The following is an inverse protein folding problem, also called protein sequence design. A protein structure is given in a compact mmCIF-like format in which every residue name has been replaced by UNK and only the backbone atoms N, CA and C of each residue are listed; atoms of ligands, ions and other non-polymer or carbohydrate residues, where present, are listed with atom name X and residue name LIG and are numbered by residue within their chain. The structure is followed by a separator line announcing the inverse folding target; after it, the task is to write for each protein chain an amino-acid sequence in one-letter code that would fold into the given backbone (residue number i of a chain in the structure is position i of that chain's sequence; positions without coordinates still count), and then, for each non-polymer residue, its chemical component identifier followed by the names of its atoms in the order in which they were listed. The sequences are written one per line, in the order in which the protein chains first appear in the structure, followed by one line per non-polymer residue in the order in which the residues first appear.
data_IF_215296824574
#
_entry.id   IF_215296824574
#
_cell.length_a   1.000
_cell.length_b   1.000
_cell.length_c   1.000
_cell.angle_alpha   90.00
_cell.angle_beta   90.00
_cell.angle_gamma   90.00
#
_symmetry.space_group_name_H-M   'P 1'
#
loop_
_entity.id
_entity.type
_entity.pdbx_description
1 polymer ?
#
# COMPACT_ATOMS: atom_id res chain seq x y z
N UNK A 1 -10.45 24.60 -12.00
CA UNK A 1 -10.35 24.17 -13.83
C UNK A 1 -9.94 25.24 -13.94
N UNK A 2 -8.52 25.05 -14.84
CA UNK A 2 -8.55 26.13 -16.21
C UNK A 2 -8.51 25.26 -17.40
N UNK A 3 -8.62 25.61 -18.63
CA UNK A 3 -8.84 25.38 -20.05
C UNK A 3 -8.04 26.40 -20.38
N UNK A 4 -6.56 26.06 -21.02
CA UNK A 4 -5.69 26.80 -22.03
C UNK A 4 -5.63 26.79 -23.35
N UNK A 5 -5.33 27.23 -23.98
CA UNK A 5 -4.38 27.27 -25.38
C UNK A 5 -3.98 27.66 -26.04
N UNK A 6 -2.47 27.40 -26.62
CA UNK A 6 -2.09 28.45 -27.03
C UNK A 6 -1.14 27.43 -28.49
N UNK A 7 -1.05 28.42 -29.60
CA UNK A 7 -0.14 28.20 -30.59
C UNK A 7 0.12 29.66 -31.04
N UNK A 8 1.51 29.19 -30.56
CA UNK A 8 2.58 30.69 -30.53
C UNK A 8 3.64 30.06 -30.71
N UNK A 9 4.66 30.63 -31.83
CA UNK A 9 5.72 30.73 -32.12
C UNK A 9 6.58 32.16 -32.71
N UNK A 10 7.57 32.62 -31.92
CA UNK A 10 8.50 33.49 -32.06
C UNK A 10 7.17 35.08 -32.33
N UNK A 11 6.31 35.12 -31.29
CA UNK A 11 5.90 36.31 -30.92
C UNK A 11 4.92 36.43 -31.09
N UNK A 12 3.99 35.20 -32.13
CA UNK A 12 3.23 35.08 -33.67
C UNK A 12 2.21 34.20 -32.90
N UNK A 13 1.03 34.43 -32.89
CA UNK A 13 0.05 33.05 -32.53
C UNK A 13 -1.25 33.64 -31.86
N UNK A 14 -2.03 32.46 -31.20
CA UNK A 14 -3.50 32.99 -30.88
C UNK A 14 -2.92 31.91 -29.88
N UNK A 15 -3.88 32.95 -28.24
CA UNK A 15 -3.75 32.53 -27.00
C UNK A 15 -5.36 32.71 -26.63
N UNK A 16 -5.61 31.25 -25.75
CA UNK A 16 -6.87 31.42 -25.25
C UNK A 16 -6.96 30.37 -24.05
N UNK A 17 -7.96 31.12 -23.05
CA UNK A 17 -8.60 30.86 -21.31
C UNK A 17 -9.46 30.80 -20.95
N UNK A 18 -10.16 29.77 -20.57
CA UNK A 18 -11.26 29.78 -19.55
C UNK A 18 -11.26 29.06 -18.33
N UNK A 19 -11.47 29.63 -17.09
CA UNK A 19 -11.62 28.96 -15.73
C UNK A 19 -12.66 29.34 -15.62
N UNK A 20 -12.98 27.62 -14.50
CA UNK A 20 -14.01 27.48 -14.00
C UNK A 20 -13.86 27.01 -12.47
N UNK A 21 -14.77 28.04 -11.52
CA UNK A 21 -14.78 27.16 -10.44
C UNK A 21 -16.14 27.07 -9.87
N UNK A 22 -16.08 25.38 -8.84
CA UNK A 22 -17.17 24.97 -8.33
C UNK A 22 -17.97 24.84 -9.97
N UNK A 23 -17.82 24.45 -10.70
CA UNK A 23 -18.70 24.53 -12.22
C UNK A 23 -19.24 25.31 -12.48
N UNK A 24 -18.55 26.46 -12.05
CA UNK A 24 -19.43 28.05 -12.30
C UNK A 24 -18.27 28.68 -13.06
N UNK A 25 -18.46 29.55 -14.21
CA UNK A 25 -17.58 30.34 -15.61
C UNK A 25 -16.92 31.13 -14.43
N UNK A 26 -15.93 31.45 -13.77
CA UNK A 26 -15.04 32.50 -13.48
C UNK A 26 -13.93 33.35 -14.30
N UNK A 27 -13.75 32.48 -15.90
CA UNK A 27 -12.93 34.05 -16.61
C UNK A 27 -13.38 33.31 -17.60
N UNK A 28 -13.52 33.87 -18.58
CA UNK A 28 -13.49 33.77 -19.77
C UNK A 28 -14.48 33.65 -20.48
N UNK A 29 -14.71 33.00 -21.74
CA UNK A 29 -13.52 32.84 -22.88
C UNK A 29 -12.33 33.91 -23.27
N UNK A 30 -11.51 33.97 -22.76
CA UNK A 30 -10.40 34.92 -23.20
C UNK A 30 -9.74 34.37 -24.54
N UNK A 31 -9.74 35.17 -25.45
CA UNK A 31 -8.91 34.98 -26.74
C UNK A 31 -8.19 36.31 -27.50
N UNK A 32 -6.99 36.49 -27.52
CA UNK A 32 -6.27 37.23 -28.07
C UNK A 32 -5.46 36.44 -29.65
N UNK A 33 -5.89 36.61 -31.14
CA UNK A 33 -5.54 36.56 -32.15
C UNK A 33 -4.01 36.72 -32.52
N UNK A 34 -3.91 35.56 -33.76
CA UNK A 34 -2.58 36.90 -34.13
C UNK A 34 -2.44 38.00 -34.68
N UNK A 35 -0.78 38.65 -33.87
CA UNK A 35 -0.77 39.75 -33.72
C UNK A 35 -1.29 40.82 -33.26
N UNK A 36 -2.52 40.46 -32.21
CA UNK A 36 -2.80 41.23 -31.52
C UNK A 36 -2.20 41.55 -30.23
N UNK A 37 -1.84 42.99 -29.73
CA UNK A 37 -1.28 43.06 -28.40
C UNK A 37 -2.29 42.51 -27.32
N UNK A 38 -1.27 41.90 -26.57
CA UNK A 38 -2.08 41.48 -24.95
C UNK A 38 -2.58 42.97 -24.08
N UNK A 39 -3.98 42.17 -23.90
CA UNK A 39 -4.29 43.46 -22.64
C UNK A 39 -3.26 43.78 -21.54
N UNK A 40 -3.46 45.00 -20.97
CA UNK A 40 -3.08 45.15 -20.05
C UNK A 40 -2.59 44.39 -18.51
N UNK A 41 -3.99 43.73 -18.65
CA UNK A 41 -4.30 42.65 -17.46
C UNK A 41 -3.31 41.68 -17.93
N UNK A 42 -2.83 41.60 -18.60
CA UNK A 42 -1.48 40.11 -18.98
C UNK A 42 -2.35 39.36 -20.10
N UNK A 43 -2.17 38.66 -20.67
CA UNK A 43 -2.17 37.36 -21.91
C UNK A 43 -3.57 36.41 -20.68
N UNK A 44 -4.09 35.90 -21.97
CA UNK A 44 -4.97 35.14 -21.34
C UNK A 44 -4.85 34.12 -20.61
N UNK A 45 -3.56 33.17 -20.47
CA UNK A 45 -3.06 32.10 -19.87
C UNK A 45 -2.76 32.76 -18.50
N UNK A 46 -1.63 34.05 -18.32
CA UNK A 46 -1.42 34.48 -17.33
C UNK A 46 -2.51 34.59 -16.54
N UNK A 47 -3.22 35.62 -16.86
CA UNK A 47 -4.75 35.96 -15.74
C UNK A 47 -5.55 34.70 -15.71
N UNK A 48 -5.48 33.52 -16.80
CA UNK A 48 -6.18 32.16 -15.58
C UNK A 48 -5.04 31.78 -14.42
N UNK A 49 -3.91 31.59 -14.72
CA UNK A 49 -3.13 31.11 -14.01
C UNK A 49 -3.22 31.89 -12.33
N UNK A 50 -3.58 33.49 -12.74
CA UNK A 50 -3.60 34.35 -11.80
C UNK A 50 -4.51 33.73 -10.52
N UNK A 51 -5.72 33.40 -11.06
CA UNK A 51 -6.86 32.47 -11.07
C UNK A 51 -6.68 31.51 -9.97
N UNK A 52 -5.66 30.58 -10.23
CA UNK A 52 -5.21 29.32 -9.69
C UNK A 52 -4.24 30.03 -8.37
N UNK A 53 -4.00 30.90 -8.99
CA UNK A 53 -3.14 31.46 -7.65
C UNK A 53 -1.50 31.57 -8.01
N UNK A 54 -1.29 31.37 -9.20
CA UNK A 54 -0.12 32.28 -9.17
C UNK A 54 0.59 33.14 -9.13
N UNK A 55 1.54 33.76 -9.07
CA UNK A 55 2.11 35.20 -8.73
C UNK A 55 3.49 35.33 -9.59
N UNK A 56 3.28 36.45 -10.20
CA UNK A 56 4.12 36.94 -11.04
C UNK A 56 5.45 37.25 -10.78
N UNK A 57 7.00 36.76 -10.44
CA UNK A 57 8.05 37.24 -9.91
C UNK A 57 9.33 37.61 -10.43
N UNK A 58 10.24 38.83 -10.18
CA UNK A 58 11.42 38.73 -10.89
C UNK A 58 10.82 39.61 -12.15
N UNK A 59 10.30 40.06 -12.42
CA UNK A 59 9.66 40.93 -13.65
C UNK A 59 9.35 39.60 -14.81
N UNK A 60 9.01 38.68 -14.16
CA UNK A 60 8.63 37.16 -14.88
C UNK A 60 7.09 37.91 -14.82
N UNK A 61 6.48 37.08 -15.96
CA UNK A 61 4.98 36.95 -16.09
C UNK A 61 4.50 35.59 -15.01
N UNK A 62 2.99 35.68 -15.13
CA UNK A 62 2.63 33.88 -13.97
C UNK A 62 3.12 33.18 -14.96
N UNK A 63 3.20 32.82 -16.24
CA UNK A 63 3.58 31.54 -17.02
C UNK A 63 5.02 31.18 -17.02
N UNK A 64 5.63 32.56 -17.14
CA UNK A 64 7.27 32.25 -16.81
C UNK A 64 7.79 31.99 -15.08
N UNK A 65 6.74 32.13 -14.61
CA UNK A 65 7.33 32.08 -13.19
C UNK A 65 6.68 30.78 -12.60
N UNK A 66 5.45 30.44 -13.17
CA UNK A 66 5.56 28.52 -12.80
C UNK A 66 6.30 27.73 -13.83
N UNK A 67 7.20 28.08 -14.71
CA UNK A 67 7.89 27.60 -15.18
C UNK A 67 7.64 26.48 -16.82
N UNK A 68 6.27 26.80 -17.06
CA UNK A 68 5.68 26.47 -18.42
C UNK A 68 6.53 26.85 -19.49
N UNK A 69 7.06 28.00 -19.89
CA UNK A 69 8.23 28.34 -20.84
C UNK A 69 9.17 27.25 -20.65
N UNK A 70 9.55 26.20 -19.79
CA UNK A 70 10.83 25.25 -19.94
C UNK A 70 10.05 24.25 -21.06
N UNK A 71 8.34 23.92 -21.21
CA UNK A 71 7.72 23.03 -22.16
C UNK A 71 7.17 23.80 -23.17
N UNK A 72 7.34 23.67 -23.91
CA UNK A 72 6.62 24.34 -25.02
C UNK A 72 6.16 23.68 -25.97
N UNK A 73 6.05 22.47 -26.17
CA UNK A 73 5.61 21.57 -26.51
C UNK A 73 4.57 20.59 -25.41
N UNK A 74 3.11 20.72 -25.60
CA UNK A 74 1.90 19.67 -24.45
C UNK A 74 2.70 18.47 -24.12
N UNK A 75 3.24 17.68 -25.01
CA UNK A 75 3.58 16.23 -24.66
C UNK A 75 5.10 16.54 -24.02
N UNK A 76 5.84 17.62 -24.01
CA UNK A 76 7.04 17.79 -22.65
C UNK A 76 6.00 18.29 -21.39
N UNK A 77 5.13 18.76 -21.12
CA UNK A 77 4.04 18.90 -19.79
C UNK A 77 4.02 17.79 -19.16
N UNK A 78 4.39 17.89 -17.77
CA UNK A 78 4.46 16.85 -16.37
C UNK A 78 2.83 16.04 -17.06
N UNK A 79 2.45 15.14 -17.23
CA UNK A 79 1.67 14.31 -17.48
C UNK A 79 1.03 14.27 -16.29
N UNK A 80 -0.15 14.12 -15.97
CA UNK A 80 -1.27 14.04 -15.07
C UNK A 80 -0.62 12.61 -14.16
N UNK A 81 -0.27 12.43 -12.82
CA UNK A 81 0.20 10.70 -12.66
C UNK A 81 -0.64 10.10 -13.29
N UNK A 82 -0.43 8.81 -13.31
CA UNK A 82 -1.43 7.72 -13.58
C UNK A 82 -1.69 6.93 -12.58
N UNK A 83 -3.01 7.07 -11.91
CA UNK A 83 -3.55 6.71 -11.02
C UNK A 83 -3.16 5.21 -10.67
N UNK A 84 -2.88 5.17 -9.61
CA UNK A 84 -1.68 3.57 -8.60
C UNK A 84 -3.01 2.83 -8.19
N UNK A 85 -2.82 1.70 -8.81
CA UNK A 85 -4.27 0.44 -7.88
C UNK A 85 -3.99 0.62 -6.52
N UNK A 86 -5.14 0.82 -5.33
CA UNK A 86 -5.15 0.80 -3.90
C UNK A 86 -4.97 -0.52 -3.46
N UNK A 87 -4.90 -1.42 -4.12
CA UNK A 87 -4.32 -3.07 -3.60
C UNK A 87 -2.46 -2.74 -3.47
N UNK A 88 -2.06 -2.14 -4.68
CA UNK A 88 -0.85 -1.93 -4.43
C UNK A 88 -0.44 -1.55 -3.19
N UNK A 89 -1.31 0.07 -3.00
CA UNK A 89 -0.36 0.74 -2.29
C UNK A 89 -0.68 -0.11 -0.59
N UNK A 90 -2.28 -0.24 -0.68
CA UNK A 90 -2.10 -0.97 0.77
C UNK A 90 -1.16 -2.07 1.38
N UNK A 91 -0.70 -2.43 0.56
CA UNK A 91 0.24 -3.71 1.05
C UNK A 91 1.88 -2.51 0.92
N UNK A 92 1.89 -1.74 0.39
CA UNK A 92 3.23 -0.98 0.13
C UNK A 92 3.35 0.38 0.82
N UNK A 93 2.88 0.53 1.66
CA UNK A 93 2.84 1.52 2.43
C UNK A 93 2.16 1.64 3.88
N UNK A 94 1.80 1.70 5.13
CA UNK A 94 1.34 2.91 5.76
C UNK A 94 1.01 4.29 5.86
N UNK A 95 -0.08 4.35 4.63
CA UNK A 95 -0.42 5.63 4.72
C UNK A 95 -1.07 6.38 5.56
N UNK A 96 -1.38 7.77 5.54
CA UNK A 96 -1.70 8.49 6.69
C UNK A 96 -2.95 10.10 5.68
N UNK A 97 -3.79 9.89 6.61
CA UNK A 97 -4.74 11.05 6.14
C UNK A 97 -4.66 11.69 5.33
N UNK A 98 -3.37 12.31 5.71
CA UNK A 98 -2.83 13.62 4.94
C UNK A 98 -2.00 13.13 3.26
N UNK A 99 -1.58 12.22 3.03
CA UNK A 99 -1.14 11.16 1.94
C UNK A 99 -1.99 10.98 1.05
N UNK A 100 -3.32 10.29 1.34
CA UNK A 100 -4.58 9.97 0.94
C UNK A 100 -4.89 11.28 0.01
N UNK A 101 -5.53 12.06 0.70
CA UNK A 101 -5.57 13.24 0.76
C UNK A 101 -5.01 14.09 -0.57
N UNK A 102 -3.73 13.93 -0.32
CA UNK A 102 -2.31 14.80 -1.52
C UNK A 102 -2.64 13.95 -2.31
N UNK A 103 -2.75 12.28 -2.54
CA UNK A 103 -2.81 11.51 -3.71
C UNK A 103 -4.10 11.27 -3.99
N UNK A 104 -5.48 11.83 -3.78
CA UNK A 104 -6.81 12.04 -4.31
C UNK A 104 -6.19 13.83 -5.27
N UNK A 105 -6.25 14.62 -4.78
CA UNK A 105 -5.73 16.08 -5.04
C UNK A 105 -5.11 16.15 -6.02
N UNK A 106 -4.00 15.34 -5.81
CA UNK A 106 -2.98 15.74 -7.01
C UNK A 106 -3.10 14.38 -8.20
N UNK A 107 -4.22 13.75 -8.36
CA UNK A 107 -4.52 12.59 -9.26
C UNK A 107 -3.79 11.41 -8.74
N UNK A 108 -2.90 10.97 -8.25
CA UNK A 108 -2.61 9.71 -8.00
C UNK A 108 -3.60 8.74 -7.52
N UNK A 109 -4.66 8.66 -7.14
CA UNK A 109 -5.37 8.42 -6.33
C UNK A 109 -6.73 8.78 -7.35
N UNK A 110 -7.48 7.84 -7.83
CA UNK A 110 -9.26 7.87 -7.88
C UNK A 110 -9.74 7.85 -6.77
N UNK A 111 -10.82 8.89 -6.81
CA UNK A 111 -11.86 8.99 -5.71
C UNK A 111 -12.48 7.81 -4.89
N UNK A 112 -12.83 7.26 -5.41
CA UNK A 112 -13.16 5.44 -5.26
C UNK A 112 -12.12 4.80 -4.73
N UNK A 113 -10.91 4.73 -5.35
CA UNK A 113 -9.59 4.23 -4.75
C UNK A 113 -9.18 5.27 -3.15
N UNK A 114 -9.65 5.97 -3.15
CA UNK A 114 -8.92 7.18 -2.17
C UNK A 114 -9.94 6.78 -0.58
N UNK A 115 -11.18 6.38 -1.10
CA UNK A 115 -11.98 6.22 0.15
C UNK A 115 -12.01 4.61 -0.05
N UNK A 116 -11.18 4.24 -0.51
CA UNK A 116 -11.60 2.47 -0.23
C UNK A 116 -10.29 2.56 0.92
N UNK A 117 -9.18 3.00 0.30
CA UNK A 117 -7.92 3.46 1.36
C UNK A 117 -7.68 4.13 2.56
N UNK A 118 -8.99 4.87 2.51
CA UNK A 118 -9.00 5.48 3.83
C UNK A 118 -9.49 4.53 5.09
N UNK A 119 -10.80 3.90 4.29
CA UNK A 119 -11.40 3.09 4.85
C UNK A 119 -10.71 1.80 5.33
N UNK A 120 -9.75 1.14 4.59
CA UNK A 120 -8.75 0.10 5.48
C UNK A 120 -8.15 0.14 6.23
N UNK A 121 -7.60 1.84 6.13
CA UNK A 121 -6.63 2.05 6.85
C UNK A 121 -7.56 2.49 8.21
N UNK A 122 -8.39 2.92 8.57
CA UNK A 122 -9.46 2.98 9.32
C UNK A 122 -9.82 1.78 10.55
N UNK A 123 -9.73 0.81 9.17
CA UNK A 123 -9.52 -0.59 10.04
C UNK A 123 -8.38 -1.07 10.48
N UNK A 124 -7.74 -0.85 10.27
CA UNK A 124 -6.17 -1.31 10.71
C UNK A 124 -5.86 -0.74 11.92
N UNK A 125 -6.30 0.39 11.76
CA UNK A 125 -6.21 1.57 13.29
C UNK A 125 -7.28 1.40 14.22
N UNK A 126 -8.48 0.84 13.66
CA UNK A 126 -9.32 0.96 14.84
C UNK A 126 -9.68 2.05 15.66
N UNK A 127 -9.53 3.54 15.26
CA UNK A 127 -9.77 4.70 15.77
C UNK A 127 -10.55 5.58 15.02
N UNK A 128 -11.68 5.25 15.66
CA UNK A 128 -12.63 6.21 14.49
C UNK A 128 -12.43 8.02 14.94
N UNK A 129 -12.34 8.45 16.09
CA UNK A 129 -12.00 9.96 16.08
C UNK A 129 -10.12 10.40 15.40
N UNK A 130 -9.53 9.54 14.71
CA UNK A 130 -8.42 9.83 13.97
C UNK A 130 -8.88 10.55 12.93
N UNK A 131 -8.23 11.64 12.04
CA UNK A 131 -8.21 11.86 10.42
C UNK A 131 -8.50 11.11 10.05
N UNK A 132 -8.07 9.69 9.62
CA UNK A 132 -8.43 8.96 8.92
C UNK A 132 -9.77 8.34 9.38
N UNK A 133 -9.85 8.29 10.34
CA UNK A 133 -11.40 7.79 10.87
C UNK A 133 -12.24 8.56 10.27
N UNK A 134 -12.20 9.74 10.13
CA UNK A 134 -12.95 10.83 9.55
C UNK A 134 -13.25 11.09 8.24
N UNK A 135 -12.05 10.37 7.44
CA UNK A 135 -12.02 10.31 5.91
C UNK A 135 -12.68 9.02 5.81
N UNK A 136 -12.70 8.23 6.54
CA UNK A 136 -13.30 6.72 6.20
C UNK A 136 -14.91 6.64 6.61
N UNK A 137 -15.24 7.75 7.58
CA UNK A 137 -17.18 7.96 8.18
C UNK A 137 -17.98 8.05 6.41
N UNK A 138 -17.49 9.68 6.10
CA UNK A 138 -17.29 10.05 4.55
C UNK A 138 -17.52 9.14 3.39
N UNK A 139 -17.15 8.18 3.32
CA UNK A 139 -16.64 6.75 2.56
C UNK A 139 -18.02 7.28 1.41
N UNK A 140 -19.73 7.26 2.10
CA UNK A 140 -20.50 7.56 0.70
C UNK A 140 -20.99 8.94 0.76
N UNK A 141 -20.31 10.16 0.80
CA UNK A 141 -20.44 11.39 0.94
C UNK A 141 -19.26 11.93 0.36
N UNK A 142 -19.37 11.83 -0.78
CA UNK A 142 -18.49 12.18 -2.17
C UNK A 142 -18.04 14.04 -1.79
N UNK A 143 -18.69 15.16 -2.14
CA UNK A 143 -19.02 16.14 -1.61
C UNK A 143 -18.18 16.20 -0.30
N UNK A 144 -18.35 16.18 0.47
CA UNK A 144 -17.52 16.39 2.34
C UNK A 144 -16.40 15.31 1.95
N UNK A 145 -16.57 14.48 1.26
CA UNK A 145 -15.21 13.57 1.12
C UNK A 145 -14.13 14.37 0.44
N UNK A 146 -14.20 15.04 -0.99
CA UNK A 146 -14.16 16.29 -1.69
C UNK A 146 -13.23 17.41 -1.15
N UNK A 147 -14.00 17.73 -0.12
CA UNK A 147 -13.66 19.13 0.74
C UNK A 147 -12.32 18.77 1.92
N UNK A 148 -13.02 17.69 2.68
CA UNK A 148 -11.85 17.06 3.67
C UNK A 148 -10.21 16.79 2.85
N UNK A 149 -10.60 16.17 1.72
CA UNK A 149 -9.18 16.04 0.86
C UNK A 149 -8.46 17.08 0.73
N UNK A 150 -9.50 18.27 0.25
CA UNK A 150 -8.79 19.68 -0.45
C UNK A 150 -8.08 20.09 0.92
N UNK A 151 -8.73 20.07 1.99
CA UNK A 151 -8.52 21.29 3.02
C UNK A 151 -7.11 20.20 4.22
N UNK A 152 -7.03 18.94 3.70
CA UNK A 152 -6.04 17.95 4.34
C UNK A 152 -4.21 18.37 3.55
N UNK A 153 -4.82 18.57 2.26
CA UNK A 153 -3.87 18.41 0.99
C UNK A 153 -3.21 19.81 0.70
N UNK A 154 -4.11 21.06 1.67
CA UNK A 154 -3.67 22.14 1.32
C UNK A 154 -2.26 23.00 2.28
N UNK A 155 -1.81 22.19 3.64
CA UNK A 155 -0.69 22.37 4.61
C UNK A 155 0.70 22.13 4.05
N UNK A 156 0.43 20.53 2.86
CA UNK A 156 1.48 19.97 2.86
C UNK A 156 2.40 20.56 1.65
N UNK A 157 3.35 21.34 2.45
CA UNK A 157 4.04 22.15 1.24
C UNK A 157 5.25 21.04 0.51
N UNK A 158 6.06 21.79 -0.63
CA UNK A 158 7.10 21.54 -1.03
C UNK A 158 7.63 19.47 -1.80
N UNK A 159 8.82 19.43 -1.91
CA UNK A 159 9.14 18.06 -2.64
C UNK A 159 9.52 16.69 -1.67
N UNK A 160 8.73 16.90 -0.36
CA UNK A 160 8.30 16.21 0.52
C UNK A 160 6.70 15.23 -0.04
N UNK A 161 5.72 16.05 -0.37
CA UNK A 161 4.54 16.59 -0.62
C UNK A 161 3.95 14.75 -1.58
N UNK A 162 5.05 15.03 -2.56
CA UNK A 162 4.58 13.80 -3.32
C UNK A 162 5.48 12.83 -3.01
N UNK A 163 6.68 12.34 -2.48
CA UNK A 163 7.60 11.77 -2.04
C UNK A 163 6.95 9.98 -1.95
N UNK A 164 5.97 9.85 -1.01
CA UNK A 164 5.08 8.72 -0.72
C UNK A 164 4.52 8.07 -2.35
N UNK A 165 4.44 8.63 -2.92
CA UNK A 165 3.78 8.57 -4.22
C UNK A 165 4.50 8.37 -5.06
N UNK A 166 5.95 9.23 -5.60
CA UNK A 166 6.47 8.59 -6.46
C UNK A 166 7.28 7.44 -6.16
N UNK A 167 7.32 7.25 -4.44
CA UNK A 167 8.17 5.76 -4.55
C UNK A 167 6.89 4.34 -4.38
N UNK A 168 5.59 4.85 -4.20
CA UNK A 168 4.60 3.54 -5.08
C UNK A 168 4.46 3.28 -6.18
N UNK A 169 4.57 4.86 -6.95
CA UNK A 169 4.48 4.68 -8.84
C UNK A 169 5.90 3.89 -9.04
N UNK A 170 7.00 4.44 -8.62
CA UNK A 170 7.93 3.67 -9.24
C UNK A 170 8.42 2.20 -8.57
N UNK A 171 7.65 1.59 -7.10
CA UNK A 171 7.48 0.50 -6.85
C UNK A 171 6.18 -0.23 -7.50
N UNK A 172 5.41 0.31 -7.65
CA UNK A 172 4.53 -0.47 -8.85
C UNK A 172 5.18 -0.93 -10.35
N UNK A 173 6.30 -0.05 -10.65
CA UNK A 173 6.45 -0.10 -12.10
C UNK A 173 8.13 -0.94 -12.04
N UNK A 174 8.37 -1.41 -11.50
CA UNK A 174 9.63 -2.28 -10.89
C UNK A 174 9.89 -3.48 -11.54
N UNK A 175 8.70 -3.82 -12.16
CA UNK A 175 8.53 -5.13 -12.95
C UNK A 175 9.23 -4.67 -14.35
N UNK A 176 9.04 -3.60 -14.67
CA UNK A 176 9.19 -3.05 -16.07
C UNK A 176 10.48 -1.56 -16.32
N UNK A 177 11.51 -1.83 -15.57
CA UNK A 177 12.20 -0.68 -15.34
C UNK A 177 13.38 -1.19 -16.09
N UNK A 178 14.10 0.16 -16.89
CA UNK A 178 15.32 -0.66 -17.95
C UNK A 178 16.46 0.68 -17.06
N UNK A 179 17.56 0.14 -17.62
CA UNK A 179 18.55 0.76 -17.45
C UNK A 179 18.77 2.63 -16.49
N UNK A 180 17.93 3.21 -16.56
CA UNK A 180 17.50 4.18 -15.29
C UNK A 180 17.51 3.62 -14.10
N UNK A 181 17.07 2.36 -13.88
CA UNK A 181 17.17 1.49 -12.61
C UNK A 181 18.03 2.14 -11.49
N UNK A 182 19.16 2.82 -11.23
CA UNK A 182 20.31 3.63 -10.61
C UNK A 182 19.55 4.13 -9.54
N UNK A 183 18.98 5.19 -9.86
CA UNK A 183 18.28 6.54 -9.25
C UNK A 183 16.80 6.14 -9.00
N UNK A 184 16.43 5.17 -9.65
CA UNK A 184 15.04 4.90 -8.80
C UNK A 184 15.33 3.76 -8.06
N UNK A 185 16.16 2.78 -8.22
CA UNK A 185 16.68 1.82 -6.87
C UNK A 185 16.99 2.46 -5.96
N UNK A 186 17.50 3.91 -5.77
CA UNK A 186 17.98 4.59 -4.51
C UNK A 186 16.45 5.07 -3.95
N UNK A 187 15.35 5.87 -4.88
CA UNK A 187 14.13 6.31 -4.58
C UNK A 187 13.37 5.12 -4.06
N UNK A 188 13.49 3.75 -4.34
CA UNK A 188 12.72 2.89 -3.85
C UNK A 188 12.73 2.32 -2.70
N UNK A 189 13.76 2.32 -2.50
CA UNK A 189 15.47 2.22 -1.00
C UNK A 189 14.92 2.96 -0.09
N UNK A 190 15.16 4.40 -0.10
CA UNK A 190 14.56 5.12 0.90
C UNK A 190 13.24 5.35 1.01
N UNK A 191 12.19 5.11 -0.10
CA UNK A 191 10.76 5.17 0.33
C UNK A 191 10.70 3.42 1.01
N UNK A 192 11.11 2.54 0.89
CA UNK A 192 10.50 1.57 1.40
C UNK A 192 11.27 1.60 2.66
N UNK A 193 12.29 2.24 2.92
CA UNK A 193 13.06 2.22 4.16
C UNK A 193 11.91 3.46 5.10
N UNK A 194 12.03 4.80 4.53
CA UNK A 194 10.81 5.75 5.06
C UNK A 194 9.50 5.41 5.46
N UNK A 195 9.14 5.35 4.64
CA UNK A 195 7.51 4.78 4.40
C UNK A 195 6.84 3.21 4.87
N UNK A 196 7.37 2.12 4.88
CA UNK A 196 7.43 0.90 5.45
C UNK A 196 7.93 0.69 6.72
N UNK A 197 9.59 0.74 6.75
CA UNK A 197 10.33 0.09 7.58
C UNK A 197 9.99 1.22 9.03
N UNK A 198 10.26 2.50 8.86
CA UNK A 198 10.33 3.19 9.81
C UNK A 198 9.29 3.50 10.57
N UNK A 199 8.11 3.84 9.93
CA UNK A 199 6.84 3.41 10.57
C UNK A 199 6.45 2.38 10.80
N UNK A 200 7.11 0.85 10.67
CA UNK A 200 6.72 -0.26 11.46
C UNK A 200 6.94 -0.16 12.75
N UNK A 201 8.67 0.59 12.91
CA UNK A 201 9.20 0.48 13.84
C UNK A 201 8.68 1.48 15.12
N UNK A 202 8.42 2.90 14.29
CA UNK A 202 7.49 3.12 15.42
C UNK A 202 6.20 2.92 16.12
N UNK A 203 5.28 1.69 14.80
CA UNK A 203 4.11 1.40 15.67
C UNK A 203 2.89 2.01 14.85
N UNK A 204 3.23 3.06 13.57
CA UNK A 204 2.52 3.49 13.35
C UNK A 204 1.00 2.81 12.29
N UNK A 205 2.04 2.10 11.30
CA UNK A 205 1.45 1.10 10.75
C UNK A 205 -0.07 0.03 11.04
N UNK A 206 0.05 -0.34 12.39
CA UNK A 206 -1.13 -0.90 12.76
C UNK A 206 -1.49 -0.74 13.69
N UNK A 207 -2.70 -1.26 14.58
CA UNK A 207 -3.76 -0.98 16.05
C UNK A 207 -2.69 -2.24 16.80
N UNK A 208 -1.95 -2.30 17.67
CA UNK A 208 -1.39 -3.37 18.27
C UNK A 208 -1.20 -3.50 19.92
N UNK A 209 -2.77 -2.75 19.82
CA UNK A 209 -3.80 -2.49 21.11
C UNK A 209 -4.67 -3.67 20.81
N UNK A 210 -5.17 -4.01 19.35
CA UNK A 210 -6.68 -4.74 18.60
C UNK A 210 -6.25 -6.37 18.17
N UNK A 211 -6.40 -7.09 18.52
CA UNK A 211 -6.52 -8.68 17.84
C UNK A 211 -6.81 -8.80 16.44
N UNK A 212 -8.51 -8.00 16.75
CA UNK A 212 -8.49 -8.47 15.09
C UNK A 212 -8.35 -7.33 14.22
N UNK A 213 -7.75 -6.20 14.14
CA UNK A 213 -6.91 -5.47 13.80
C UNK A 213 -5.37 -6.30 13.12
N UNK A 214 -4.83 -7.07 13.82
CA UNK A 214 -3.79 -7.70 13.71
C UNK A 214 -3.23 -9.24 13.17
N UNK A 215 -4.65 -9.75 13.03
CA UNK A 215 -5.67 -10.69 12.30
C UNK A 215 -5.50 -10.75 10.71
N UNK A 216 -6.08 -9.24 10.36
CA UNK A 216 -5.87 -8.52 8.64
C UNK A 216 -4.42 -7.98 8.51
N UNK A 217 -3.47 -8.23 9.25
CA UNK A 217 -1.98 -7.86 8.66
C UNK A 217 -1.59 -8.50 7.74
N UNK A 218 -1.01 -7.69 6.66
CA UNK A 218 -0.60 -8.58 5.46
C UNK A 218 1.15 -8.24 5.42
N UNK A 219 1.48 -7.11 6.68
CA UNK A 219 3.01 -6.36 5.96
C UNK A 219 3.97 -6.99 6.49
N UNK A 220 4.93 -7.73 6.20
CA UNK A 220 5.68 -8.21 7.05
C UNK A 220 6.78 -7.34 7.70
N UNK A 221 7.40 -6.10 7.35
CA UNK A 221 8.12 -5.28 8.24
C UNK A 221 7.43 -4.84 9.29
N UNK A 222 5.89 -5.01 9.44
CA UNK A 222 5.44 -4.52 10.82
C UNK A 222 5.72 -6.05 11.97
N UNK A 223 5.97 -7.31 11.34
CA UNK A 223 5.92 -8.17 12.43
C UNK A 223 7.31 -8.11 12.83
N UNK A 224 8.23 -7.84 11.39
CA UNK A 224 9.74 -7.43 12.12
C UNK A 224 9.95 -6.44 13.22
N UNK A 225 9.42 -5.54 13.21
CA UNK A 225 9.56 -4.42 14.16
C UNK A 225 8.91 -4.99 15.59
N UNK A 226 7.82 -5.39 15.46
CA UNK A 226 6.81 -5.57 16.33
C UNK A 226 7.74 -7.02 17.23
N UNK A 227 8.09 -8.27 16.76
CA UNK A 227 9.36 -8.93 17.16
C UNK A 227 10.50 -8.47 17.94
N UNK A 228 10.78 -7.24 17.32
CA UNK A 228 12.29 -6.80 17.83
C UNK A 228 11.74 -5.67 19.07
N UNK A 229 10.37 -4.83 18.91
CA UNK A 229 10.10 -4.46 20.46
C UNK A 229 9.34 -5.60 21.39
N UNK A 230 9.71 -6.67 21.16
CA UNK A 230 9.15 -8.27 21.99
C UNK A 230 7.42 -7.37 22.17
N UNK A 231 6.62 -6.90 21.26
CA UNK A 231 5.58 -6.79 21.12
C UNK A 231 4.75 -8.20 21.45
N UNK A 232 3.73 -7.76 23.10
CA UNK A 232 3.09 -8.91 23.57
C UNK A 232 1.94 -9.94 22.35
N UNK A 233 1.67 -8.77 21.16
CA UNK A 233 0.98 -9.31 20.70
C UNK A 233 1.64 -9.53 19.20
N UNK A 234 3.22 -9.74 19.48
CA UNK A 234 3.39 -9.80 17.96
C UNK A 234 3.46 -11.48 17.27
N UNK A 235 3.19 -12.09 18.11
CA UNK A 235 2.84 -14.10 17.37
C UNK A 235 1.42 -13.65 16.90
N UNK A 236 0.38 -12.91 17.27
CA UNK A 236 -1.12 -12.94 16.73
C UNK A 236 -0.86 -12.26 15.60
N UNK A 237 0.11 -11.21 15.25
CA UNK A 237 0.28 -10.85 13.76
C UNK A 237 0.93 -11.81 13.09
N UNK A 238 2.05 -12.53 13.42
CA UNK A 238 2.84 -13.46 12.61
C UNK A 238 1.31 -14.28 11.94
N UNK A 239 0.52 -14.82 12.93
CA UNK A 239 -0.88 -15.42 12.47
C UNK A 239 -1.52 -14.99 11.35
N UNK A 240 -1.68 -13.84 11.37
CA UNK A 240 -2.57 -12.60 10.39
C UNK A 240 -1.73 -12.91 9.49
N UNK A 241 -0.53 -12.51 9.12
CA UNK A 241 0.46 -12.27 8.08
C UNK A 241 0.01 -13.64 7.62
N UNK A 242 0.28 -15.29 8.19
CA UNK A 242 0.56 -16.51 7.85
C UNK A 242 -1.02 -16.80 7.29
N UNK A 243 -2.20 -15.93 8.01
CA UNK A 243 -3.20 -15.94 6.59
C UNK A 243 -3.62 -15.02 5.77
N UNK A 244 -2.93 -14.26 5.46
CA UNK A 244 -2.98 -12.96 4.33
C UNK A 244 -2.37 -13.01 3.37
N UNK A 245 -0.87 -13.10 3.61
CA UNK A 245 0.15 -12.43 3.08
C UNK A 245 0.27 -13.83 1.99
N UNK A 246 0.29 -13.73 0.53
CA UNK A 246 0.39 -14.68 -0.37
C UNK A 246 1.49 -14.99 -1.24
N UNK A 247 2.37 -14.89 -0.41
CA UNK A 247 4.08 -15.58 -0.70
C UNK A 247 4.51 -16.22 0.78
N UNK A 248 4.72 -17.70 0.67
CA UNK A 248 5.33 -18.22 1.72
C UNK A 248 6.77 -17.32 1.85
N UNK A 249 7.56 -17.52 1.20
CA UNK A 249 9.11 -16.54 1.42
C UNK A 249 8.86 -15.67 2.16
N UNK A 250 8.03 -14.46 2.51
CA UNK A 250 7.88 -13.45 3.22
C UNK A 250 6.91 -14.04 4.43
N UNK A 251 6.83 -15.43 4.52
CA UNK A 251 6.41 -15.42 6.02
C UNK A 251 7.44 -16.58 6.94
N UNK A 252 7.58 -17.52 6.17
CA UNK A 252 8.71 -18.59 6.91
C UNK A 252 9.76 -18.00 7.52
N UNK A 253 10.45 -17.11 7.01
CA UNK A 253 11.58 -16.69 7.61
C UNK A 253 11.39 -16.11 9.17
N UNK A 254 9.79 -15.31 9.20
CA UNK A 254 9.44 -14.52 10.52
C UNK A 254 9.10 -15.79 11.23
N UNK A 255 8.56 -16.59 10.94
CA UNK A 255 8.15 -17.94 11.48
C UNK A 255 9.24 -18.51 12.60
N UNK A 256 10.23 -19.05 11.38
CA UNK A 256 11.24 -19.55 12.22
C UNK A 256 12.14 -18.46 13.18
N UNK A 257 12.39 -17.09 12.68
CA UNK A 257 12.54 -16.25 14.10
C UNK A 257 11.52 -16.19 15.24
N UNK A 258 10.56 -16.45 15.24
CA UNK A 258 9.53 -16.28 16.51
C UNK A 258 10.04 -17.91 17.02
N UNK A 259 10.11 -18.66 16.32
CA UNK A 259 10.55 -19.74 17.47
C UNK A 259 11.41 -19.81 18.11
N UNK A 260 12.63 -18.78 17.04
CA UNK A 260 14.01 -18.51 18.05
C UNK A 260 13.79 -17.92 18.71
N UNK A 261 12.72 -16.78 19.17
CA UNK A 261 13.01 -15.91 20.28
C UNK A 261 12.13 -17.22 21.70
N UNK A 262 11.55 -17.61 21.30
CA UNK A 262 10.92 -18.67 22.20
C UNK A 262 10.28 -17.97 23.25
N UNK A 263 9.85 -19.06 24.46
CA UNK A 263 8.05 -18.44 25.04
C UNK A 263 7.46 -19.16 24.82
N UNK A 264 7.04 -19.67 26.03
CA UNK A 264 5.21 -20.22 25.65
C UNK A 264 4.42 -20.02 24.49
N UNK A 265 3.93 -18.52 24.74
CA UNK A 265 3.37 -18.54 23.77
C UNK A 265 3.74 -17.76 22.72
N UNK A 266 5.00 -17.03 22.20
CA UNK A 266 4.89 -16.85 21.53
C UNK A 266 5.37 -18.75 20.64
N UNK A 267 6.10 -19.54 20.82
CA UNK A 267 5.84 -20.74 20.36
C UNK A 267 4.82 -21.16 20.16
N UNK A 268 3.80 -21.27 21.05
CA UNK A 268 2.60 -21.57 20.52
C UNK A 268 1.73 -20.83 18.98
N UNK A 269 1.84 -19.51 19.13
CA UNK A 269 1.69 -18.62 18.25
C UNK A 269 2.28 -18.94 16.99
N UNK A 270 3.62 -19.10 17.44
CA UNK A 270 4.39 -19.87 15.80
C UNK A 270 4.08 -20.91 15.32
N UNK A 271 3.58 -21.73 15.78
CA UNK A 271 2.76 -23.43 15.54
C UNK A 271 1.66 -23.05 14.97
N UNK A 272 0.47 -22.50 15.47
CA UNK A 272 -0.41 -21.87 15.00
C UNK A 272 -0.09 -21.07 13.24
N UNK A 273 0.50 -20.50 13.47
CA UNK A 273 1.07 -19.45 12.01
C UNK A 273 2.05 -20.64 11.04
N UNK A 274 2.85 -21.96 11.46
CA UNK A 274 3.23 -22.90 10.60
C UNK A 274 2.23 -23.93 10.39
N UNK A 275 1.05 -23.81 10.83
CA UNK A 275 -0.02 -24.89 10.60
C UNK A 275 -0.78 -24.19 9.60
N UNK A 276 -1.37 -22.72 9.46
CA UNK A 276 -1.75 -21.78 8.34
C UNK A 276 -0.61 -21.67 7.41
N UNK A 277 0.48 -21.62 6.98
CA UNK A 277 1.61 -21.91 5.99
C UNK A 277 1.25 -23.26 5.96
N UNK A 278 1.37 -24.17 5.88
CA UNK A 278 1.33 -25.61 5.38
C UNK A 278 -0.34 -25.66 4.96
N UNK A 279 -1.32 -25.22 5.37
CA UNK A 279 -2.67 -25.41 5.06
C UNK A 279 -2.80 -24.42 3.65
N UNK A 280 -2.53 -23.38 3.54
CA UNK A 280 -2.90 -22.18 2.79
C UNK A 280 -1.54 -22.33 1.73
N UNK A 281 -0.57 -22.37 1.54
CA UNK A 281 0.54 -22.15 0.89
C UNK A 281 1.38 -23.91 0.66
N UNK A 282 0.84 -25.12 1.13
CA UNK A 282 1.33 -26.05 0.77
C UNK A 282 2.88 -26.38 0.70
N UNK A 283 3.44 -25.87 1.74
CA UNK A 283 4.90 -25.55 1.77
C UNK A 283 5.33 -25.28 2.94
N UNK A 284 6.90 -25.37 3.14
CA UNK A 284 7.41 -25.04 4.86
C UNK A 284 8.89 -24.44 4.32
N UNK A 285 9.30 -24.41 5.79
CA UNK A 285 11.30 -24.72 5.34
C UNK A 285 11.84 -25.67 6.21
N UNK A 286 13.17 -25.81 5.62
CA UNK A 286 14.07 -26.38 6.73
C UNK A 286 14.03 -25.55 8.35
N UNK A 287 14.59 -24.49 8.15
CA UNK A 287 14.30 -23.87 9.29
C UNK A 287 13.30 -24.14 10.16
N UNK A 288 12.41 -23.93 9.89
CA UNK A 288 10.93 -24.09 10.55
C UNK A 288 10.70 -25.77 10.93
N UNK A 289 11.11 -26.29 10.22
CA UNK A 289 10.86 -28.14 10.41
C UNK A 289 12.06 -28.14 11.44
N UNK A 290 13.02 -27.52 11.92
CA UNK A 290 13.61 -28.11 12.67
C UNK A 290 13.44 -27.48 14.12
N UNK A 291 12.56 -26.35 13.82
CA UNK A 291 11.87 -25.95 15.23
C UNK A 291 10.74 -27.08 15.92
N UNK A 292 10.15 -27.64 14.97
CA UNK A 292 8.86 -28.33 14.98
C UNK A 292 9.74 -29.49 15.34
N UNK A 293 10.68 -30.02 14.71
CA UNK A 293 11.12 -31.25 15.48
C UNK A 293 11.62 -31.17 16.88
N UNK A 294 11.94 -30.36 17.27
CA UNK A 294 12.53 -29.80 18.63
C UNK A 294 10.87 -30.28 19.90
N UNK A 295 9.92 -29.89 19.20
CA UNK A 295 8.85 -29.53 20.28
C UNK A 295 8.46 -30.85 20.04
N UNK A 296 7.23 -30.68 21.47
CA UNK A 296 6.04 -31.83 21.76
C UNK A 296 5.52 -32.71 20.15
N UNK A 297 5.33 -33.55 19.85
CA UNK A 297 4.50 -34.36 19.28
C UNK A 297 3.19 -34.39 18.82
N UNK A 298 2.48 -33.98 18.16
CA UNK A 298 0.68 -34.27 17.97
C UNK A 298 0.32 -32.44 18.18
N UNK A 299 1.40 -31.94 17.52
CA UNK A 299 1.05 -30.17 17.36
C UNK A 299 0.02 -29.94 16.14
N UNK A 300 -0.72 -28.34 16.40
CA UNK A 300 -1.03 -28.34 14.95
C UNK A 300 -0.40 -28.21 13.99
N UNK A 301 0.58 -28.12 13.91
CA UNK A 301 1.86 -27.45 12.81
C UNK A 301 2.08 -29.11 12.34
N UNK A 302 2.59 -30.46 13.08
CA UNK A 302 2.60 -31.69 12.94
C UNK A 302 1.61 -32.30 11.77
N UNK A 303 0.29 -31.65 12.20
CA UNK A 303 -0.80 -32.46 11.58
C UNK A 303 -1.09 -31.82 10.53
N UNK A 304 -1.17 -30.33 10.34
CA UNK A 304 -1.23 -29.33 9.04
C UNK A 304 -0.35 -29.84 8.26
N UNK A 305 1.73 -29.78 8.21
CA UNK A 305 2.39 -30.61 7.59
C UNK A 305 2.26 -32.00 7.04
N UNK A 306 1.67 -32.78 7.43
CA UNK A 306 1.69 -34.05 7.28
C UNK A 306 0.25 -33.94 6.62
N UNK A 307 -0.74 -33.27 7.01
CA UNK A 307 -2.26 -33.00 5.71
C UNK A 307 -1.96 -32.83 4.31
N UNK A 308 -1.58 -31.19 4.10
CA UNK A 308 -1.13 -30.51 3.44
C UNK A 308 0.02 -30.27 2.49
N UNK A 309 1.49 -30.41 2.94
CA UNK A 309 2.71 -30.39 2.48
C UNK A 309 3.29 -31.78 1.48
N UNK A 310 3.48 -31.46 0.67
CA UNK A 310 3.75 -33.09 -0.37
C UNK A 310 5.05 -33.79 0.40
N UNK A 311 4.52 -35.10 0.87
CA UNK A 311 5.01 -35.70 1.06
C UNK A 311 6.45 -35.65 0.83
N UNK A 312 6.73 -35.60 -0.29
CA UNK A 312 7.91 -35.86 -0.61
C UNK A 312 8.91 -34.59 -0.24
N UNK A 313 8.13 -33.71 0.08
CA UNK A 313 9.51 -32.50 0.87
C UNK A 313 8.89 -32.86 2.40
N UNK A 314 8.60 -33.47 3.12
CA UNK A 314 8.44 -33.49 4.58
C UNK A 314 9.61 -35.11 4.68
N UNK A 315 10.35 -34.27 5.94
CA UNK A 315 11.13 -35.11 6.57
C UNK A 315 10.96 -36.29 7.12
N UNK A 316 12.23 -37.26 7.13
CA UNK A 316 11.50 -38.77 7.37
C UNK A 316 11.58 -38.65 8.67
N UNK A 317 11.39 -38.29 9.71
CA UNK A 317 11.58 -38.09 10.83
C UNK A 317 9.69 -37.95 11.49
N UNK A 318 9.60 -37.25 10.28
CA UNK A 318 7.64 -36.83 10.71
C UNK A 318 6.56 -37.93 9.54
N UNK A 319 7.69 -38.48 9.01
CA UNK A 319 6.82 -40.02 8.12
C UNK A 319 6.74 -40.67 9.28
N UNK A 320 8.03 -41.21 9.97
CA UNK A 320 8.42 -42.24 11.32
C UNK A 320 7.09 -42.15 12.40
N UNK A 321 6.57 -40.54 12.35
CA UNK A 321 5.46 -40.53 13.78
C UNK A 321 4.31 -40.53 13.16
N UNK A 322 4.16 -40.53 11.84
CA UNK A 322 2.10 -40.07 11.36
C UNK A 322 2.25 -41.07 10.80
N UNK A 323 2.77 -41.78 10.24
CA UNK A 323 2.68 -43.33 9.24
C UNK A 323 1.37 -44.28 10.46
N UNK A 324 2.20 -44.28 11.86
CA UNK A 324 1.60 -45.33 11.88
C UNK A 324 -0.12 -45.28 12.58
N UNK A 325 -0.43 -43.98 12.37
CA UNK A 325 -1.33 -42.91 13.04
C UNK A 325 -2.59 -43.41 11.76
N UNK A 326 -1.76 -42.99 10.68
CA UNK A 326 -2.91 -43.12 9.29
C UNK A 326 -3.22 -44.63 9.29
N UNK A 327 -1.77 -45.53 8.90
CA UNK A 327 -2.20 -46.79 8.86
C UNK A 327 -3.30 -47.19 9.81
N UNK A 328 -3.47 -47.29 11.44
CA UNK A 328 -3.75 -47.77 12.56
C UNK A 328 -5.29 -47.17 11.96
N UNK A 329 -5.70 -45.95 11.48
CA UNK A 329 -7.08 -45.55 11.43
C UNK A 329 -7.73 -46.21 9.76
N UNK A 330 -6.89 -46.35 9.51
CA UNK A 330 -7.51 -47.21 7.89
C UNK A 330 -8.03 -48.76 8.41
N UNK A 331 -6.89 -48.96 9.47
CA UNK A 331 -7.50 -50.57 9.54
C UNK A 331 -8.48 -50.46 10.63
N UNK A 332 -8.90 -49.35 11.35
CA UNK A 332 -10.12 -49.11 12.27
C UNK A 332 -11.00 -49.10 11.26
N UNK A 333 -10.74 -48.37 10.36
CA UNK A 333 -12.27 -47.96 9.49
C UNK A 333 -12.64 -49.45 8.62
N UNK A 334 -12.02 -50.07 8.41
CA UNK A 334 -11.95 -50.85 7.41
C UNK A 334 -12.83 -52.45 8.34
N UNK A 335 -12.26 -52.30 10.05
CA UNK A 335 -12.69 -53.09 11.12
C UNK A 335 -14.29 -52.70 11.22
N UNK A 336 -14.68 -51.32 10.99
CA UNK A 336 -16.15 -50.74 11.21
C UNK A 336 -16.69 -51.33 10.08
N UNK A 337 -16.73 -51.09 8.74
CA UNK A 337 -17.12 -51.42 7.86
C UNK A 337 -17.59 -53.04 7.99
N UNK A 338 -16.37 -53.83 8.43
CA UNK A 338 -16.51 -55.43 8.13
C UNK A 338 -17.36 -55.56 9.27
N UNK A 339 -17.57 -55.14 10.15
CA UNK A 339 -18.21 -55.71 11.59
C UNK A 339 -20.07 -55.14 11.37
N UNK A 340 -20.04 -53.95 10.48
CA UNK A 340 -21.29 -53.56 10.59
C UNK A 340 -21.98 -54.15 8.71
N UNK A 341 -21.10 -54.81 8.09
CA UNK A 341 -21.85 -56.15 7.06
C UNK A 341 -21.89 -57.32 7.43
N UNK A 342 -21.86 -57.91 8.95
CA UNK A 342 -22.03 -59.31 9.72
C UNK A 342 -22.77 -58.88 10.53
N UNK A 343 -23.67 -57.89 10.39
CA UNK A 343 -24.89 -57.75 11.52
C UNK A 343 -26.14 -57.60 10.45
#
# INVERSE_FOLDING_TARGET
MAMVFADYFGGVGEQSATVWDSGRLVLGPLTVGDREPFPADGSPISRALRLLGAQADGGRDEFDTVGLARHRNTEDWPQPPRPIPDEHIVHAAAIRAEEIAVGYVDGWLTGEAARRLAWWRACDLADPTSTIGGLAALRDDVDAFDRMCHDLAAPVGGGERNAIWHYLDLDHRKAHLSREVRDSIAVIRDGRQRFLIDRAVSGEGMNWSSHSALLGTDRPEEIDAALDRADPLAGVALIGLAMTHPDPGQILPRIARAYAIGGDQMTQQATVATAHVARLHLTTSPEVLAHVRSRRRGNEADMDLWSFVPRRRLPWWLWRYELPHVLGARLHGWWLVLTRRAG
#
